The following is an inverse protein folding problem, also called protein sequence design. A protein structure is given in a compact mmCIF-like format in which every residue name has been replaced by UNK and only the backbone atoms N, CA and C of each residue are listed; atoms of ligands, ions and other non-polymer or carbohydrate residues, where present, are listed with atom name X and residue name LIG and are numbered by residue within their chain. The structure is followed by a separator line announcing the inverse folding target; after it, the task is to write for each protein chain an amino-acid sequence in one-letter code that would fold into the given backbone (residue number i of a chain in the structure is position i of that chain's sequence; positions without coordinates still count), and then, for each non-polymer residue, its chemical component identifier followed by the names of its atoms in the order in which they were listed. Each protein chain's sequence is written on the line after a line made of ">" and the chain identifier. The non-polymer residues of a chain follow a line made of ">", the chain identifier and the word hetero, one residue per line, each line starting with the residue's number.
data_IF_383817671951
#
_entry.id   IF_383817671951
#
_cell.length_a   1.000
_cell.length_b   1.000
_cell.length_c   1.000
_cell.angle_alpha   90.00
_cell.angle_beta   90.00
_cell.angle_gamma   90.00
#
_symmetry.space_group_name_H-M   'P 1'
#
loop_
_entity.id
_entity.type
_entity.pdbx_description
1 polymer ?
#
# COMPACT_ATOMS: atom_id res chain seq x y z
N UNK A 1 -6.65 11.52 21.74
CA UNK A 1 -5.33 10.67 22.47
C UNK A 1 -5.25 9.97 21.17
N UNK A 2 -3.51 10.13 21.18
CA UNK A 2 -2.19 9.41 20.37
C UNK A 2 -2.42 9.60 18.86
N UNK A 3 -3.64 9.64 17.90
CA UNK A 3 -3.57 9.39 16.78
C UNK A 3 -2.25 10.23 15.66
N UNK A 4 -1.32 11.38 16.04
CA UNK A 4 -0.48 11.81 15.11
C UNK A 4 0.34 11.15 14.45
N UNK A 5 1.34 10.73 15.33
CA UNK A 5 2.74 9.94 14.77
C UNK A 5 2.43 8.74 14.68
N UNK A 6 1.37 7.79 15.56
CA UNK A 6 1.34 6.56 15.23
C UNK A 6 0.49 5.98 14.47
N UNK A 7 -0.59 6.84 13.86
CA UNK A 7 -1.14 6.67 12.08
C UNK A 7 -0.50 6.70 11.27
N UNK A 8 1.10 7.33 11.08
CA UNK A 8 2.45 7.73 10.17
C UNK A 8 3.19 6.60 10.00
N UNK A 9 3.11 5.86 11.11
CA UNK A 9 3.87 4.57 11.16
C UNK A 9 3.64 3.36 10.82
N UNK A 10 2.37 2.93 10.36
CA UNK A 10 1.89 1.82 9.13
C UNK A 10 2.07 2.60 8.05
N UNK A 11 1.77 4.00 7.86
CA UNK A 11 1.92 3.92 6.50
C UNK A 11 2.87 4.18 5.12
N UNK A 12 4.39 4.48 6.35
CA UNK A 12 5.50 4.21 6.15
C UNK A 12 5.73 3.05 4.87
N UNK A 13 5.77 2.12 5.47
CA UNK A 13 5.87 0.49 4.95
C UNK A 13 4.17 -0.20 3.92
N UNK A 14 3.67 0.67 3.88
CA UNK A 14 2.20 0.45 3.17
C UNK A 14 3.11 1.13 1.82
N UNK A 15 3.36 2.46 1.83
CA UNK A 15 3.61 3.42 0.26
C UNK A 15 4.99 2.67 0.16
N UNK A 16 5.84 1.55 0.45
CA UNK A 16 6.77 1.28 -0.06
C UNK A 16 6.58 0.07 -0.25
N UNK A 17 5.48 -0.78 -0.12
CA UNK A 17 4.74 -1.68 -0.69
C UNK A 17 3.99 -1.80 -1.56
N UNK A 18 3.35 -0.78 -2.02
CA UNK A 18 2.61 -0.05 -2.76
C UNK A 18 3.74 0.41 -4.50
N UNK A 19 4.91 1.28 -3.82
CA UNK A 19 5.62 1.31 -4.47
C UNK A 19 6.22 0.32 -5.59
N UNK A 20 6.95 -0.69 -4.41
CA UNK A 20 7.51 -1.91 -4.63
C UNK A 20 6.50 -3.31 -5.72
N UNK A 21 5.11 -2.74 -5.51
CA UNK A 21 3.95 -3.74 -6.34
C UNK A 21 4.13 -3.20 -7.81
N UNK A 22 4.56 -1.66 -7.93
CA UNK A 22 4.50 -0.94 -9.01
C UNK A 22 5.80 -1.35 -10.21
N UNK A 23 7.03 -1.54 -9.69
CA UNK A 23 8.31 -1.77 -10.44
C UNK A 23 8.19 -3.55 -10.15
N UNK A 24 7.99 -4.15 -9.22
CA UNK A 24 8.37 -5.16 -9.11
C UNK A 24 7.75 -6.33 -8.50
N UNK A 25 6.59 -6.52 -9.20
CA UNK A 25 5.41 -7.10 -8.42
C UNK A 25 5.18 -8.22 -8.35
N UNK A 26 5.81 -9.47 -8.97
CA UNK A 26 6.17 -10.94 -8.43
C UNK A 26 6.58 -11.03 -7.53
N UNK A 27 8.23 -10.13 -7.10
CA UNK A 27 8.89 -10.41 -5.38
C UNK A 27 7.43 -9.70 -4.31
N UNK A 28 6.98 -8.96 -5.36
CA UNK A 28 6.68 -8.08 -3.53
C UNK A 28 4.79 -8.91 -3.43
N UNK A 29 4.45 -10.02 -4.24
CA UNK A 29 3.53 -10.58 -4.43
C UNK A 29 3.80 -11.79 -3.56
N UNK A 30 5.16 -12.95 -4.10
CA UNK A 30 5.78 -13.47 -3.45
C UNK A 30 5.67 -13.39 -1.95
N UNK A 31 6.29 -12.60 -1.76
CA UNK A 31 6.37 -12.26 0.09
C UNK A 31 5.34 -11.75 0.33
N UNK A 32 4.33 -11.40 0.13
CA UNK A 32 2.75 -11.60 0.60
C UNK A 32 2.18 -12.97 0.48
N UNK A 33 2.44 -14.29 -0.23
CA UNK A 33 1.98 -15.25 -0.31
C UNK A 33 1.21 -14.94 -1.33
N UNK A 34 0.86 -13.97 -2.42
CA UNK A 34 0.04 -14.01 -3.33
C UNK A 34 0.51 -14.35 -4.56
N UNK A 35 0.45 -15.91 -5.02
CA UNK A 35 1.15 -15.88 -6.41
C UNK A 35 0.95 -14.96 -7.25
N UNK A 36 1.88 -14.44 -8.50
CA UNK A 36 1.02 -13.95 -9.55
C UNK A 36 0.09 -14.22 -10.29
N UNK A 37 -1.12 -13.85 -10.34
CA UNK A 37 -1.87 -14.17 -11.30
C UNK A 37 -2.16 -14.58 -13.01
N UNK A 38 -2.20 -15.36 -13.19
CA UNK A 38 -1.89 -15.54 -14.90
C UNK A 38 -2.91 -14.69 -16.15
N UNK A 39 -2.83 -14.45 -17.09
CA UNK A 39 -3.96 -13.75 -17.98
C UNK A 39 -4.68 -12.50 -17.47
N UNK A 40 -5.99 -12.62 -17.45
CA UNK A 40 -7.00 -10.97 -17.45
C UNK A 40 -7.26 -11.08 -16.12
N UNK A 41 -6.44 -11.86 -15.22
CA UNK A 41 -6.91 -11.25 -13.67
C UNK A 41 -5.42 -10.61 -13.11
N UNK A 42 -4.67 -10.83 -13.98
CA UNK A 42 -3.11 -10.28 -13.25
C UNK A 42 -3.38 -8.78 -13.24
N UNK A 43 -3.64 -8.47 -14.41
CA UNK A 43 -4.12 -6.06 -14.28
C UNK A 43 -5.50 -6.24 -13.10
N UNK A 44 -6.66 -6.98 -13.31
CA UNK A 44 -7.01 -6.61 -11.67
C UNK A 44 -6.36 -6.77 -10.53
N UNK A 45 -5.70 -8.09 -10.15
CA UNK A 45 -5.00 -8.47 -9.08
C UNK A 45 -4.05 -7.28 -8.26
N UNK A 46 -3.35 -6.69 -9.73
CA UNK A 46 -2.64 -5.77 -9.34
C UNK A 46 -2.97 -4.52 -9.63
N UNK A 47 -3.97 -3.84 -10.27
CA UNK A 47 -4.98 -2.91 -9.71
C UNK A 47 -5.28 -2.79 -8.61
N UNK A 48 -5.91 -3.54 -7.96
CA UNK A 48 -6.76 -4.17 -6.37
C UNK A 48 -5.64 -3.82 -5.38
N UNK A 49 -4.62 -4.89 -5.51
CA UNK A 49 -3.98 -4.66 -4.52
C UNK A 49 -2.73 -2.95 -4.12
N UNK A 50 -2.42 -2.45 -5.61
CA UNK A 50 -2.11 -1.09 -5.63
C UNK A 50 -2.70 -0.59 -4.99
N UNK A 51 -4.01 -0.07 -5.07
CA UNK A 51 -5.26 0.24 -4.95
C UNK A 51 -5.39 0.77 -3.73
N UNK A 52 -4.89 -0.56 -2.94
CA UNK A 52 -5.75 -0.96 -1.62
C UNK A 52 -4.52 -0.05 -0.82
N UNK A 53 -2.88 -0.46 -1.14
CA UNK A 53 -2.16 -0.02 -0.18
C UNK A 53 -1.30 1.51 -1.05
N UNK A 54 -1.89 1.83 -1.85
CA UNK A 54 -1.56 3.66 -2.24
C UNK A 54 -2.83 3.91 -1.22
N UNK A 55 -3.97 4.04 -1.37
CA UNK A 55 -5.06 4.67 -0.77
C UNK A 55 -5.07 5.17 0.87
N UNK A 56 -4.34 3.36 1.41
CA UNK A 56 -4.21 3.48 2.98
C UNK A 56 -3.10 4.19 3.30
N UNK A 57 -2.05 4.06 2.38
CA UNK A 57 -0.96 5.08 3.30
C UNK A 57 -0.96 6.53 2.78
N UNK A 58 -1.97 6.75 1.69
CA UNK A 58 -2.30 8.20 1.67
C UNK A 58 -3.47 9.18 2.96
N UNK A 59 -4.55 8.13 3.09
CA UNK A 59 -5.33 8.45 4.29
C UNK A 59 -3.96 8.17 5.47
N UNK A 60 -3.11 7.09 5.99
CA UNK A 60 -2.59 7.27 6.89
C UNK A 60 -2.05 8.85 6.95
N UNK A 61 -1.21 9.37 5.95
CA UNK A 61 -0.44 10.75 5.69
C UNK A 61 -1.28 12.08 5.80
N UNK A 62 -2.50 11.85 5.20
CA UNK A 62 -4.27 12.63 5.63
C UNK A 62 -3.94 13.07 7.01
N UNK A 63 -4.14 11.75 7.53
CA UNK A 63 -4.63 11.96 8.94
C UNK A 63 -4.14 12.89 10.03
N UNK A 64 -2.69 12.45 9.91
CA UNK A 64 -1.09 13.01 10.25
C UNK A 64 -1.70 15.21 9.62
N UNK A 65 -1.45 15.21 9.24
CA UNK A 65 -1.69 16.26 8.10
C UNK A 65 -2.99 17.34 9.23
N UNK A 66 -4.14 16.76 8.59
CA UNK A 66 -5.13 17.28 9.00
C UNK A 66 -5.20 17.63 10.70
N UNK A 67 -4.50 16.54 11.67
CA UNK A 67 -4.32 17.02 13.33
C UNK A 67 -3.79 17.84 13.38
N UNK A 68 -2.58 18.16 12.20
CA UNK A 68 -1.82 19.05 13.29
C UNK A 68 -1.42 20.42 11.87
N UNK A 69 -2.66 20.86 11.36
CA UNK A 69 -3.22 21.98 10.63
C UNK A 69 -4.03 22.81 11.58
#
# INVERSE_FOLDING_TARGET
>A
MTCGLLAALPGVPLLMVAIMLIFQPEQSLNILGMPLMEGAGMSFQLGDLISFFLCTAIMCFLCVWVKNA
#
